data_IF_389741237815
#
_entry.id   IF_389741237815
#
_cell.length_a   1.000
_cell.length_b   1.000
_cell.length_c   1.000
_cell.angle_alpha   90.00
_cell.angle_beta   90.00
_cell.angle_gamma   90.00
#
_symmetry.space_group_name_H-M   'P 1'
#
loop_
_entity.id
_entity.type
_entity.pdbx_description
1 polymer ?
#
# COMPACT_ATOMS: atom_id res chain seq x y z
N UNK A 1 12.67 -6.25 -0.75
CA UNK A 1 11.57 -6.70 0.77
C UNK A 1 10.23 -6.39 0.71
N UNK A 2 9.51 -7.03 1.13
CA UNK A 2 7.82 -6.41 1.46
C UNK A 2 7.64 -6.61 2.55
N UNK A 3 7.65 -5.23 3.29
CA UNK A 3 6.83 -5.36 4.81
C UNK A 3 5.16 -4.32 4.94
N UNK A 4 4.71 -4.88 5.74
CA UNK A 4 3.30 -4.35 6.21
C UNK A 4 3.26 -3.80 7.70
N UNK A 5 3.31 -2.70 7.83
CA UNK A 5 2.84 -1.87 9.12
C UNK A 5 1.61 -1.01 9.03
N UNK A 6 0.79 -1.12 10.32
CA UNK A 6 -0.20 -0.24 9.93
C UNK A 6 -0.78 0.45 8.59
N UNK A 7 -1.38 -0.54 8.01
CA UNK A 7 -1.92 -0.54 7.05
C UNK A 7 -0.88 -0.28 5.95
N UNK A 8 0.29 0.37 5.88
CA UNK A 8 1.28 0.92 4.84
C UNK A 8 1.58 -0.26 4.18
N UNK A 9 1.70 -1.10 2.82
CA UNK A 9 2.36 -1.69 2.37
C UNK A 9 3.59 -1.20 2.04
N UNK A 10 4.72 -1.15 1.95
CA UNK A 10 6.68 -0.77 1.57
C UNK A 10 7.00 -1.91 0.98
N UNK A 11 7.53 -1.77 -0.58
CA UNK A 11 7.78 -2.29 -1.27
C UNK A 11 9.46 -1.87 -1.74
N UNK A 12 10.92 -2.92 -0.69
CA UNK A 12 12.47 -1.95 -1.23
C UNK A 12 12.92 -2.73 -1.98
N UNK A 13 13.40 -2.16 -3.23
CA UNK A 13 14.36 -2.73 -3.69
C UNK A 13 16.15 -2.16 -3.75
N UNK A 14 17.12 -3.11 -3.42
CA UNK A 14 18.18 -2.65 -2.78
C UNK A 14 19.70 -3.16 -4.06
N UNK A 15 20.67 -2.58 -3.85
CA UNK A 15 21.38 -3.03 -4.80
C UNK A 15 21.59 -2.62 -6.25
N UNK A 16 20.60 -1.44 -6.41
CA UNK A 16 20.76 -1.18 -7.99
C UNK A 16 21.50 -0.52 -8.54
N UNK A 17 22.26 0.03 -9.57
CA UNK A 17 23.49 0.61 -10.14
C UNK A 17 23.86 2.09 -8.90
N UNK A 18 25.28 1.81 -9.09
CA UNK A 18 25.98 2.84 -7.92
C UNK A 18 25.73 4.20 -8.72
N UNK A 19 25.86 5.02 -7.33
CA UNK A 19 25.86 6.25 -7.71
C UNK A 19 26.48 6.99 -7.86
N UNK A 20 26.89 8.34 -8.31
CA UNK A 20 27.69 8.79 -8.62
C UNK A 20 28.61 10.06 -7.60
N UNK A 21 28.24 9.16 -6.51
CA UNK A 21 28.81 9.56 -5.26
C UNK A 21 30.37 9.15 -4.98
N UNK A 22 31.29 9.39 -4.16
CA UNK A 22 32.82 8.87 -3.77
C UNK A 22 32.67 7.93 -3.06
N UNK A 23 31.89 7.01 -2.56
CA UNK A 23 31.29 5.66 -1.92
C UNK A 23 30.62 4.86 -2.93
N UNK A 24 30.41 5.44 -4.24
CA UNK A 24 29.73 4.15 -5.21
C UNK A 24 28.34 3.95 -4.58
N UNK A 25 27.29 4.47 -4.19
CA UNK A 25 26.22 3.63 -2.57
C UNK A 25 25.63 3.42 -3.94
N UNK A 26 25.10 2.17 -3.48
CA UNK A 26 24.12 0.91 -3.97
C UNK A 26 22.83 2.07 -4.40
N UNK A 27 22.32 2.01 -5.27
CA UNK A 27 21.00 2.83 -5.38
C UNK A 27 19.78 1.85 -5.07
N UNK A 28 18.59 2.56 -4.46
CA UNK A 28 18.06 1.85 -3.89
C UNK A 28 16.14 2.50 -4.23
N UNK A 29 15.19 1.38 -4.23
CA UNK A 29 13.73 2.11 -4.58
C UNK A 29 12.79 1.73 -3.61
N UNK A 30 12.11 2.35 -2.64
CA UNK A 30 11.16 2.46 -1.90
C UNK A 30 9.90 2.83 -2.51
N UNK A 31 8.77 1.51 -2.78
CA UNK A 31 7.42 1.70 -2.84
C UNK A 31 6.93 1.80 -2.17
N UNK A 32 5.93 2.96 -1.67
CA UNK A 32 4.81 2.65 -0.73
C UNK A 32 3.14 2.14 -1.63
N UNK A 33 2.56 1.17 -1.07
CA UNK A 33 1.23 1.23 -1.77
C UNK A 33 0.02 1.83 -0.89
N UNK A 34 -0.71 2.71 -1.55
CA UNK A 34 -1.53 3.08 -1.11
C UNK A 34 -2.99 2.57 -1.30
N UNK A 35 -4.17 2.65 -0.56
CA UNK A 35 -4.81 2.14 -0.76
C UNK A 35 -5.83 3.31 -1.90
N UNK A 36 -6.58 2.86 -3.23
CA UNK A 36 -7.26 3.65 -3.40
C UNK A 36 -8.32 2.51 -4.20
N UNK A 37 -9.45 2.32 -3.85
CA UNK A 37 -11.05 1.97 -4.12
C UNK A 37 -11.11 1.81 -5.25
N UNK A 38 -10.78 3.06 -6.37
CA UNK A 38 -11.37 2.66 -7.34
C UNK A 38 -9.81 2.89 -8.38
N UNK A 39 -8.88 2.62 -8.41
CA UNK A 39 -7.36 2.64 -8.92
C UNK A 39 -7.68 1.35 -9.42
N UNK A 40 -8.12 0.23 -9.59
CA UNK A 40 -7.69 -0.84 -10.09
C UNK A 40 -5.73 -1.25 -9.97
N UNK A 41 -5.38 -1.79 -10.68
CA UNK A 41 -3.97 -1.52 -10.75
C UNK A 41 -2.82 -0.02 -10.27
N UNK A 42 -3.51 0.49 -10.89
CA UNK A 42 -2.96 1.69 -10.62
C UNK A 42 -1.45 1.78 -11.34
N UNK A 43 -0.84 2.71 -10.86
CA UNK A 43 0.32 3.40 -11.42
C UNK A 43 1.73 4.01 -10.88
N UNK A 44 2.59 3.55 -10.77
CA UNK A 44 3.88 4.46 -9.71
C UNK A 44 4.04 5.34 -10.24
N UNK A 45 4.05 6.16 -9.25
CA UNK A 45 4.28 8.03 -9.20
C UNK A 45 5.47 8.65 -8.30
N UNK A 46 6.45 9.25 -9.10
CA UNK A 46 7.81 9.18 -8.36
C UNK A 46 7.29 10.62 -7.35
N UNK A 47 8.22 10.69 -6.54
CA UNK A 47 7.66 11.68 -5.00
C UNK A 47 9.15 12.12 -5.10
N UNK A 48 10.08 11.28 -4.74
CA UNK A 48 11.66 12.05 -4.03
C UNK A 48 12.70 11.38 -4.61
N UNK A 49 13.69 11.81 -5.11
CA UNK A 49 14.85 11.01 -4.49
C UNK A 49 15.87 11.42 -3.37
N UNK A 50 15.64 10.32 -2.15
CA UNK A 50 16.39 10.87 -1.02
C UNK A 50 17.55 10.20 -0.47
N UNK A 51 18.70 10.26 -0.29
CA UNK A 51 20.13 9.44 0.07
C UNK A 51 19.76 8.11 -0.95
N UNK A 52 20.33 8.91 -2.20
CA UNK A 52 20.73 7.39 -3.46
C UNK A 52 19.26 6.32 -3.60
N UNK A 53 17.84 7.09 -2.56
CA UNK A 53 16.48 6.28 -2.57
C UNK A 53 15.63 7.24 -3.56
N UNK A 54 14.89 6.33 -4.45
CA UNK A 54 14.08 6.83 -5.26
C UNK A 54 12.62 6.27 -4.39
N UNK A 55 11.92 7.52 -4.11
CA UNK A 55 10.62 7.12 -3.48
C UNK A 55 9.55 7.02 -4.38
N UNK A 56 8.49 5.91 -4.36
CA UNK A 56 7.19 6.48 -5.18
C UNK A 56 6.57 5.77 -4.19
N UNK A 57 4.79 6.73 -4.64
CA UNK A 57 3.61 6.32 -3.97
C UNK A 57 3.20 5.12 -5.36
N UNK A 58 2.11 4.66 -4.91
CA UNK A 58 1.24 3.45 -5.95
C UNK A 58 -0.06 3.55 -5.33
N UNK A 59 -1.16 4.12 -5.41
CA UNK A 59 -2.06 4.03 -5.30
C UNK A 59 -3.23 2.91 -5.78
N UNK A 60 -3.40 1.67 -5.30
CA UNK A 60 -4.15 0.13 -6.11
C UNK A 60 -5.02 0.21 -4.93
N UNK A 61 -5.73 -0.73 -5.94
CA UNK A 61 -7.14 -0.97 -4.62
C UNK A 61 -6.86 -2.70 -4.29
N UNK A 62 -5.55 -3.10 -4.68
CA UNK A 62 -4.91 -4.12 -3.95
C UNK A 62 -4.12 -4.10 -3.25
N UNK A 63 -4.23 -2.29 -2.09
CA UNK A 63 -3.75 -2.20 -1.05
C UNK A 63 -4.61 -1.74 -0.14
N UNK A 64 -6.21 -2.08 -0.30
CA UNK A 64 -7.23 -1.56 0.35
C UNK A 64 -7.03 -2.62 1.53
N UNK A 65 -7.62 -2.17 2.54
CA UNK A 65 -7.97 -3.70 3.14
C UNK A 65 -9.68 -3.77 2.99
N UNK A 66 -10.20 -5.57 3.43
CA UNK A 66 -11.01 -5.87 2.84
C UNK A 66 -12.02 -4.41 3.85
N UNK A 67 -13.12 -4.10 3.56
CA UNK A 67 -14.24 -3.20 4.17
C UNK A 67 -14.63 -4.21 4.93
N UNK A 68 -14.99 -3.93 6.56
CA UNK A 68 -16.07 -4.59 7.38
C UNK A 68 -17.08 -4.76 6.91
N UNK A 69 -17.56 -6.09 6.53
CA UNK A 69 -19.09 -6.56 6.24
C UNK A 69 -19.61 -6.63 7.78
N UNK A 70 -20.93 -5.76 7.78
CA UNK A 70 -21.82 -5.70 9.30
C UNK A 70 -22.70 -7.01 8.82
N UNK A 71 -22.16 -8.19 9.23
CA UNK A 71 -22.77 -9.51 8.88
C UNK A 71 -23.92 -9.48 10.16
N UNK A 72 -24.95 -8.27 10.26
CA UNK A 72 -25.76 -7.87 10.74
C UNK A 72 -27.21 -7.89 10.00
N UNK A 73 -28.42 -8.39 10.54
CA UNK A 73 -29.48 -8.07 10.06
C UNK A 73 -30.63 -7.40 10.57
N UNK A 74 -31.35 -6.82 10.73
CA UNK A 74 -32.78 -6.36 11.25
C UNK A 74 -33.88 -7.26 10.59
N UNK A 75 -34.78 -7.58 10.95
CA UNK A 75 -36.50 -8.18 10.49
C UNK A 75 -36.92 -6.62 10.33
N UNK A 76 -37.69 -6.11 9.04
CA UNK A 76 -38.27 -4.94 9.49
C UNK A 76 -39.65 -5.01 9.91
N UNK A 77 -40.18 -6.27 10.31
CA UNK A 77 -40.94 -6.63 11.01
C UNK A 77 -41.57 -6.80 12.44
N UNK A 78 -40.52 -7.42 12.83
CA UNK A 78 -40.19 -7.86 14.17
C UNK A 78 -39.13 -6.97 15.35
N UNK A 79 -38.31 -6.32 14.39
CA UNK A 79 -37.31 -5.66 15.07
C UNK A 79 -36.23 -6.40 15.54
N UNK A 80 -36.11 -8.17 15.19
CA UNK A 80 -35.70 -9.04 15.61
C UNK A 80 -34.42 -8.79 15.12
N UNK A 81 -33.06 -8.99 15.89
CA UNK A 81 -31.87 -8.47 15.09
C UNK A 81 -31.08 -10.36 15.11
N UNK A 82 -30.38 -10.57 13.83
CA UNK A 82 -29.36 -11.45 13.73
C UNK A 82 -28.40 -10.96 13.49
N UNK A 83 -27.09 -12.05 14.58
CA UNK A 83 -25.87 -11.86 13.64
C UNK A 83 -25.52 -12.67 12.84
N UNK A 84 -24.58 -12.67 11.98
CA UNK A 84 -24.57 -13.93 10.64
C UNK A 84 -22.66 -13.64 10.86
N UNK A 85 -21.99 -13.19 11.36
CA UNK A 85 -20.22 -13.50 11.53
C UNK A 85 -19.87 -14.69 12.09
#
# INVERSE_FOLDING_TARGET
ILSYYDGLIQLTYKNGSQYNDPNHTQRSTLISFLCDPGAGVGNPEFQVEDKNTYNFHWYTSYACPQRPHECLVTDPNTLDQYDLS
#
